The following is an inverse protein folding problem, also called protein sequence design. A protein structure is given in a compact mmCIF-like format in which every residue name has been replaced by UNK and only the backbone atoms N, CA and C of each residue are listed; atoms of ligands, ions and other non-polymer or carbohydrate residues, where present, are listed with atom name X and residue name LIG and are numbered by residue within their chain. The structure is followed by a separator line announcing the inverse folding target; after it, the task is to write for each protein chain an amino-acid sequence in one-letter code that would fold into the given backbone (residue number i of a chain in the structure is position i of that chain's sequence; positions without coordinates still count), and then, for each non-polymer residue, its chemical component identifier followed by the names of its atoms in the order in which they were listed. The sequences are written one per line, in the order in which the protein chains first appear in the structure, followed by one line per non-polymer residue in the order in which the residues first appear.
data_IF_133072614969
#
_entry.id   IF_133072614969
#
_cell.length_a   1.000
_cell.length_b   1.000
_cell.length_c   1.000
_cell.angle_alpha   90.00
_cell.angle_beta   90.00
_cell.angle_gamma   90.00
#
_symmetry.space_group_name_H-M   'P 1'
#
loop_
_entity.id
_entity.type
_entity.pdbx_description
1 polymer ?
#
# COMPACT_ATOMS: atom_id res chain seq x y z
N UNK A 1 -34.36 48.37 -37.69
CA UNK A 1 -33.89 48.27 -36.29
C UNK A 1 -34.99 47.59 -36.01
N UNK A 2 -34.43 45.73 -35.90
CA UNK A 2 -35.52 45.63 -35.06
C UNK A 2 -34.62 43.70 -34.91
N UNK A 3 -34.06 43.01 -34.10
CA UNK A 3 -33.39 42.01 -34.60
C UNK A 3 -34.61 40.85 -33.61
N UNK A 4 -34.81 39.69 -34.51
CA UNK A 4 -34.60 38.74 -33.93
C UNK A 4 -34.44 37.06 -34.32
N UNK A 5 -33.42 36.97 -33.86
CA UNK A 5 -32.40 35.89 -33.52
C UNK A 5 -33.03 34.70 -32.69
N UNK A 6 -33.57 33.30 -33.57
CA UNK A 6 -33.92 32.17 -31.96
C UNK A 6 -33.53 30.87 -32.88
N UNK A 7 -32.32 30.39 -33.31
CA UNK A 7 -32.30 29.36 -33.85
C UNK A 7 -32.62 28.02 -32.98
N UNK A 8 -32.95 27.10 -33.73
CA UNK A 8 -34.13 26.16 -32.65
C UNK A 8 -32.40 25.13 -32.41
N UNK A 9 -31.86 24.89 -31.25
CA UNK A 9 -31.57 24.06 -30.86
C UNK A 9 -31.66 22.64 -30.09
N UNK A 10 -32.56 22.03 -30.61
CA UNK A 10 -32.98 20.81 -30.22
C UNK A 10 -31.64 19.30 -30.31
N UNK A 11 -31.03 19.69 -29.21
CA UNK A 11 -29.52 18.32 -28.96
C UNK A 11 -29.98 18.33 -27.26
N UNK A 12 -30.89 17.50 -26.67
CA UNK A 12 -30.44 16.81 -25.35
C UNK A 12 -29.69 16.12 -25.27
N UNK A 13 -28.60 16.76 -24.89
CA UNK A 13 -27.17 15.92 -24.69
C UNK A 13 -27.53 14.76 -23.50
N UNK A 14 -28.01 13.62 -23.86
CA UNK A 14 -28.29 12.36 -23.05
C UNK A 14 -27.00 12.70 -21.78
N UNK A 15 -27.39 13.06 -20.58
CA UNK A 15 -26.53 12.63 -19.15
C UNK A 15 -26.34 11.77 -19.03
N UNK A 16 -25.34 10.44 -19.28
CA UNK A 16 -25.20 9.41 -18.64
C UNK A 16 -25.10 9.39 -17.78
N UNK A 17 -25.36 8.67 -16.59
CA UNK A 17 -25.55 8.55 -14.98
C UNK A 17 -23.88 7.65 -14.93
N UNK A 18 -23.43 8.61 -13.98
CA UNK A 18 -21.81 7.94 -13.65
C UNK A 18 -22.14 6.45 -12.87
N UNK A 19 -23.28 6.41 -12.56
CA UNK A 19 -23.72 5.12 -11.82
C UNK A 19 -23.64 3.93 -11.98
N UNK A 20 -23.44 3.61 -13.32
CA UNK A 20 -23.56 2.26 -13.97
C UNK A 20 -21.65 1.88 -14.58
N UNK A 21 -20.63 2.23 -14.48
CA UNK A 21 -19.44 1.78 -14.46
C UNK A 21 -19.50 0.94 -13.05
N UNK A 22 -18.58 -0.23 -13.33
CA UNK A 22 -18.00 -0.79 -12.59
C UNK A 22 -16.74 -0.15 -12.01
N UNK A 23 -16.82 0.04 -10.82
CA UNK A 23 -15.59 0.96 -9.91
C UNK A 23 -14.12 0.40 -10.59
N UNK A 24 -13.86 1.01 -11.78
CA UNK A 24 -12.50 0.63 -11.86
C UNK A 24 -11.76 2.14 -11.31
N UNK A 25 -11.43 2.04 -10.07
CA UNK A 25 -10.39 3.05 -10.13
C UNK A 25 -9.38 3.28 -10.92
N UNK A 26 -9.30 5.09 -11.58
CA UNK A 26 -8.18 5.03 -12.36
C UNK A 26 -6.83 5.02 -11.43
N UNK A 27 -5.57 4.47 -11.93
CA UNK A 27 -4.34 4.57 -11.03
C UNK A 27 -4.04 6.21 -11.19
N UNK A 28 -4.62 6.59 -11.69
CA UNK A 28 -4.86 8.14 -11.07
C UNK A 28 -4.84 8.76 -10.09
N UNK A 29 -6.31 8.34 -9.46
CA UNK A 29 -6.41 8.85 -8.61
C UNK A 29 -5.64 8.48 -7.07
N UNK A 30 -4.94 7.26 -6.95
CA UNK A 30 -4.51 6.90 -6.04
C UNK A 30 -3.67 7.65 -5.62
N UNK A 31 -2.97 8.72 -6.09
CA UNK A 31 -1.93 9.91 -6.03
C UNK A 31 -2.90 11.05 -5.71
N UNK A 32 -4.33 11.27 -5.43
CA UNK A 32 -5.18 12.25 -5.24
C UNK A 32 -5.23 12.23 -3.49
N UNK A 33 -5.63 10.97 -3.21
CA UNK A 33 -5.78 10.95 -1.91
C UNK A 33 -4.77 11.44 -0.61
N UNK A 34 -4.61 12.89 -0.52
CA UNK A 34 -3.29 13.09 0.60
C UNK A 34 -3.71 12.21 1.80
N UNK A 35 -3.05 11.44 2.45
CA UNK A 35 -3.25 11.17 3.93
C UNK A 35 -2.22 11.88 4.66
N UNK A 36 -2.31 12.24 5.99
CA UNK A 36 -1.77 12.74 6.71
C UNK A 36 -0.39 12.44 6.82
N UNK A 37 1.15 12.68 6.82
CA UNK A 37 2.19 12.37 6.87
C UNK A 37 2.62 11.73 8.26
N UNK A 38 1.96 11.57 9.02
CA UNK A 38 2.25 10.87 10.21
C UNK A 38 1.04 9.47 9.88
N UNK A 39 0.06 9.40 9.21
CA UNK A 39 -0.06 8.04 8.98
C UNK A 39 0.13 7.48 7.59
N UNK A 40 1.07 7.93 7.17
CA UNK A 40 1.62 7.70 5.97
C UNK A 40 2.86 6.71 5.96
N UNK A 41 2.96 5.65 6.21
CA UNK A 41 3.90 4.94 6.37
C UNK A 41 4.89 4.74 5.03
N UNK A 42 4.26 4.83 3.96
CA UNK A 42 5.83 5.09 2.75
C UNK A 42 6.58 6.53 2.45
N UNK A 43 6.17 7.40 3.24
CA UNK A 43 6.41 8.62 3.56
C UNK A 43 8.00 8.80 2.58
N UNK A 44 8.88 7.54 3.40
CA UNK A 44 10.43 7.37 3.19
C UNK A 44 10.85 6.56 2.26
N UNK A 45 9.69 6.34 1.77
CA UNK A 45 9.87 4.83 0.26
C UNK A 45 10.30 5.25 -1.02
N UNK A 46 11.56 5.07 -1.22
CA UNK A 46 11.90 5.74 -3.08
C UNK A 46 10.70 5.65 -3.89
N UNK A 47 10.39 6.49 -4.66
CA UNK A 47 8.84 6.77 -5.61
C UNK A 47 9.50 4.99 -6.44
N UNK A 48 10.75 5.14 -7.09
CA UNK A 48 11.15 3.89 -8.16
C UNK A 48 10.37 2.86 -7.57
N UNK A 49 10.73 2.20 -6.06
CA UNK A 49 9.78 0.69 -5.86
C UNK A 49 8.15 0.35 -6.40
N UNK A 50 8.09 1.62 -6.65
CA UNK A 50 7.01 1.58 -7.40
C UNK A 50 6.30 2.00 -9.03
N UNK A 51 7.61 1.68 -9.35
CA UNK A 51 8.02 1.93 -11.36
C UNK A 51 8.43 -0.28 -11.61
N UNK A 52 8.01 -0.21 -12.92
CA UNK A 52 8.79 -1.23 -13.29
C UNK A 52 9.87 -1.21 -13.24
N UNK A 53 10.95 -0.54 -13.80
CA UNK A 53 12.21 -0.09 -13.76
C UNK A 53 12.72 -0.76 -12.39
N UNK A 54 12.18 -0.76 -11.08
CA UNK A 54 12.98 -1.52 -10.17
C UNK A 54 12.67 -3.28 -10.13
N UNK A 55 12.07 -3.91 -10.87
CA UNK A 55 11.46 -5.11 -11.21
C UNK A 55 10.08 -4.93 -11.12
N UNK A 56 9.44 -6.26 -11.66
CA UNK A 56 8.04 -6.47 -11.65
C UNK A 56 7.38 -7.41 -10.43
N UNK A 57 7.99 -8.14 -9.81
CA UNK A 57 7.60 -8.58 -8.61
C UNK A 57 7.79 -7.44 -7.84
N UNK A 58 8.57 -6.63 -7.39
CA UNK A 58 8.62 -5.36 -6.45
C UNK A 58 8.07 -4.06 -6.56
N UNK A 59 7.47 -3.32 -7.84
CA UNK A 59 6.87 -2.37 -8.81
C UNK A 59 5.42 -3.40 -8.12
N UNK A 60 4.73 -4.90 -8.26
CA UNK A 60 3.47 -5.73 -8.47
C UNK A 60 3.31 -4.94 -6.83
N UNK A 61 4.15 -5.82 -6.05
CA UNK A 61 4.16 -5.99 -4.82
C UNK A 61 3.79 -4.77 -3.97
N UNK A 62 4.47 -3.58 -4.03
CA UNK A 62 4.44 -2.45 -3.47
C UNK A 62 2.97 -1.55 -3.49
N UNK A 63 3.23 -1.33 -5.25
CA UNK A 63 2.52 -0.80 -5.87
C UNK A 63 1.05 -1.64 -5.14
N UNK A 64 0.34 -2.52 -4.84
CA UNK A 64 -0.34 -3.37 -4.11
C UNK A 64 -0.92 -2.75 -2.77
N UNK A 65 0.55 -2.92 -2.02
CA UNK A 65 0.94 -3.08 -0.66
C UNK A 65 0.45 -1.24 -0.42
N UNK A 66 0.58 -0.05 -0.90
CA UNK A 66 0.10 0.97 -1.03
C UNK A 66 -1.29 1.61 -1.15
N UNK A 67 -2.09 0.73 -2.31
CA UNK A 67 -3.34 0.93 -2.54
C UNK A 67 -3.91 0.43 -1.56
N UNK A 68 -4.02 -0.81 -0.97
CA UNK A 68 -4.38 -1.82 0.22
C UNK A 68 -4.46 -0.63 1.21
N UNK A 69 -3.25 -0.58 1.94
CA UNK A 69 -2.81 0.45 2.90
C UNK A 69 -4.16 1.65 2.77
N UNK A 70 -3.80 2.49 1.82
CA UNK A 70 -4.33 3.84 1.83
C UNK A 70 -5.98 3.57 1.53
N UNK A 71 -6.41 2.65 1.16
CA UNK A 71 -8.21 2.35 0.97
C UNK A 71 -8.21 1.70 2.64
N UNK A 72 -7.74 1.16 3.27
CA UNK A 72 -7.62 0.37 4.90
C UNK A 72 -7.69 2.06 5.46
N UNK A 73 -6.47 2.78 5.64
CA UNK A 73 -6.20 4.06 6.64
C UNK A 73 -7.27 4.96 6.56
N UNK A 74 -8.23 5.32 5.11
CA UNK A 74 -8.96 6.12 4.93
C UNK A 74 -10.58 5.97 5.52
N UNK A 75 -10.41 4.36 5.71
CA UNK A 75 -11.44 4.28 6.32
C UNK A 75 -11.33 3.97 8.24
N UNK A 76 -10.55 4.35 8.51
CA UNK A 76 -9.98 4.25 10.01
C UNK A 76 -10.39 5.69 11.24
N UNK A 77 -10.36 6.58 10.39
CA UNK A 77 -10.64 7.89 10.55
C UNK A 77 -9.70 8.22 12.01
N UNK A 78 -8.07 7.72 11.49
CA UNK A 78 -7.36 7.99 12.59
C UNK A 78 -6.04 8.71 12.65
N UNK A 79 -5.84 9.75 13.55
CA UNK A 79 -4.76 10.87 13.74
C UNK A 79 -3.73 9.52 14.78
N UNK A 80 -3.36 8.40 14.40
CA UNK A 80 -2.40 7.31 14.69
C UNK A 80 -1.22 8.18 14.00
N UNK A 81 -0.20 8.19 14.70
CA UNK A 81 0.91 7.82 14.22
C UNK A 81 2.13 6.72 13.87
N UNK A 82 1.98 6.69 12.58
CA UNK A 82 2.19 4.98 12.14
C UNK A 82 3.74 4.75 12.14
N UNK A 83 4.57 3.64 12.50
CA UNK A 83 5.81 3.97 12.32
C UNK A 83 6.38 3.95 10.59
N UNK A 84 7.46 4.55 10.05
CA UNK A 84 7.82 4.48 8.41
C UNK A 84 8.41 3.27 7.91
N UNK A 85 7.92 2.81 7.21
CA UNK A 85 9.09 1.91 6.12
C UNK A 85 10.14 2.61 5.74
N UNK A 86 11.01 1.03 6.00
CA UNK A 86 12.53 1.73 5.66
C UNK A 86 12.62 0.71 4.17
N UNK A 87 14.33 1.46 3.42
CA UNK A 87 14.36 0.47 2.50
C UNK A 87 15.69 0.61 2.31
N UNK A 88 16.21 -0.55 2.47
CA UNK A 88 17.84 -0.49 2.09
C UNK A 88 18.20 -2.02 1.43
N UNK A 89 19.75 -2.00 1.42
CA UNK A 89 20.11 -3.11 0.32
C UNK A 89 20.78 -4.14 1.69
N UNK A 90 20.47 -5.21 1.70
CA UNK A 90 21.43 -6.31 2.63
C UNK A 90 22.70 -6.33 2.56
N UNK A 91 23.20 -7.38 3.58
CA UNK A 91 24.77 -7.53 2.84
C UNK A 91 24.57 -8.44 1.60
N UNK A 92 23.75 -9.61 1.32
CA UNK A 92 23.46 -10.43 0.23
C UNK A 92 23.41 -9.80 -0.61
N UNK A 93 22.92 -8.68 -1.07
CA UNK A 93 22.38 -7.34 -1.95
C UNK A 93 20.77 -7.81 -2.07
N UNK A 94 19.81 -8.17 -1.28
CA UNK A 94 18.71 -8.10 -1.43
C UNK A 94 17.82 -6.78 -1.11
N UNK A 95 17.24 -6.70 -1.77
CA UNK A 95 16.37 -5.12 -1.42
C UNK A 95 15.08 -5.34 -0.05
N UNK A 96 15.38 -4.63 0.83
CA UNK A 96 14.69 -4.99 1.83
C UNK A 96 13.96 -3.95 2.01
N UNK A 97 12.75 -4.30 2.77
CA UNK A 97 11.53 -2.95 2.52
C UNK A 97 11.04 -3.79 3.73
N UNK A 98 11.09 -2.88 5.19
CA UNK A 98 10.66 -2.96 6.34
C UNK A 98 9.92 -1.95 7.41
N UNK A 99 8.89 -2.32 7.66
CA UNK A 99 8.54 -1.82 9.17
C UNK A 99 8.75 -2.23 10.54
N UNK A 100 9.37 -1.54 11.37
CA UNK A 100 9.87 -1.87 12.37
C UNK A 100 10.17 -0.95 13.91
N UNK A 101 9.13 -1.47 15.23
CA UNK A 101 9.09 -0.84 16.23
C UNK A 101 10.00 -1.43 17.51
N UNK A 102 10.41 -1.08 18.24
CA UNK A 102 10.43 -1.75 19.71
C UNK A 102 10.42 -1.37 20.43
N UNK A 103 9.84 -1.53 21.70
CA UNK A 103 9.88 -0.50 23.10
C UNK A 103 10.48 -1.42 24.16
N UNK A 104 10.39 -1.21 25.32
CA UNK A 104 10.56 -1.55 26.55
C UNK A 104 10.78 -3.09 26.57
N UNK A 105 9.46 -3.45 26.23
CA UNK A 105 8.97 -4.73 26.44
C UNK A 105 8.44 -5.70 25.51
N UNK A 106 9.25 -5.61 24.40
CA UNK A 106 8.48 -6.37 22.81
C UNK A 106 9.13 -5.43 21.90
N UNK A 107 8.80 -5.91 20.59
CA UNK A 107 9.12 -5.48 19.31
C UNK A 107 7.99 -6.26 18.54
N UNK A 108 7.79 -5.13 16.99
CA UNK A 108 7.10 -6.04 15.72
C UNK A 108 8.23 -5.25 14.78
N UNK A 109 8.03 -6.34 13.73
CA UNK A 109 8.79 -6.29 12.68
C UNK A 109 8.29 -6.77 11.42
N UNK A 110 8.32 -6.35 10.48
CA UNK A 110 7.58 -6.62 8.99
C UNK A 110 8.33 -6.33 7.84
N UNK A 111 8.93 -7.13 7.10
CA UNK A 111 9.54 -7.47 6.55
C UNK A 111 9.00 -7.80 4.69
N UNK A 112 9.68 -7.27 3.39
CA UNK A 112 10.14 -7.61 1.85
C UNK A 112 11.05 -7.55 2.07
N UNK A 113 11.98 -8.86 1.51
CA UNK A 113 13.17 -8.87 1.18
C UNK A 113 12.91 -9.43 -0.36
N UNK A 114 13.50 -8.59 -1.38
CA UNK A 114 13.22 -9.20 -2.70
C UNK A 114 15.03 -9.32 -3.03
N UNK A 115 15.14 -10.47 -3.56
CA UNK A 115 16.02 -11.01 -4.62
C UNK A 115 16.47 -10.57 -5.30
N UNK A 116 17.40 -10.79 -6.14
CA UNK A 116 17.75 -10.80 -7.73
C UNK A 116 17.30 -11.66 -8.36
N UNK A 117 16.87 -13.06 -7.53
CA UNK A 117 16.12 -14.44 -8.15
C UNK A 117 15.03 -13.97 -7.49
N UNK A 118 13.50 -13.69 -8.56
CA UNK A 118 12.67 -13.59 -7.52
C UNK A 118 12.38 -14.82 -6.79
N UNK A 119 12.35 -15.70 -7.30
CA UNK A 119 11.48 -17.11 -6.67
C UNK A 119 12.36 -17.56 -5.14
N UNK A 120 13.10 -16.76 -4.69
CA UNK A 120 13.88 -16.27 -3.52
C UNK A 120 13.26 -15.29 -2.95
N UNK A 121 12.71 -14.50 -3.58
CA UNK A 121 12.41 -12.94 -2.59
C UNK A 121 11.03 -13.97 -1.34
N UNK A 122 11.46 -12.77 0.18
CA UNK A 122 10.20 -13.79 0.94
C UNK A 122 9.60 -12.39 1.44
N UNK A 123 8.59 -12.71 2.32
CA UNK A 123 8.39 -11.72 3.29
C UNK A 123 8.51 -12.46 4.77
N UNK A 124 8.03 -11.49 5.80
CA UNK A 124 7.86 -11.81 7.16
C UNK A 124 7.34 -10.82 8.22
N UNK A 125 6.82 -11.31 9.21
CA UNK A 125 6.39 -10.54 10.21
C UNK A 125 6.67 -11.52 11.79
N UNK A 126 6.90 -10.56 12.79
CA UNK A 126 7.10 -10.74 13.89
C UNK A 126 7.06 -9.76 14.67
N UNK A 127 5.65 -10.37 15.96
CA UNK A 127 5.71 -9.62 16.71
C UNK A 127 6.19 -10.20 17.99
N UNK A 128 6.67 -9.80 19.03
CA UNK A 128 6.87 -10.32 20.43
C UNK A 128 6.60 -9.00 21.46
N UNK A 129 5.65 -9.22 22.58
CA UNK A 129 5.41 -9.21 23.50
C UNK A 129 5.40 -9.70 24.86
N UNK A 130 6.28 -9.14 25.66
CA UNK A 130 7.29 -9.99 27.10
C UNK A 130 6.30 -9.87 27.99
N UNK A 131 5.08 -8.91 27.73
CA UNK A 131 4.40 -8.38 29.35
C UNK A 131 3.04 -8.94 28.66
N UNK A 132 2.50 -9.36 27.22
CA UNK A 132 1.52 -10.32 27.31
C UNK A 132 2.27 -11.60 27.57
N UNK A 133 3.17 -12.07 27.06
CA UNK A 133 3.75 -13.29 26.65
C UNK A 133 3.64 -13.58 25.64
N UNK A 134 3.33 -13.23 24.46
CA UNK A 134 2.77 -13.14 23.37
C UNK A 134 3.87 -13.17 22.30
N UNK A 135 3.92 -14.43 21.46
CA UNK A 135 4.79 -14.41 19.95
C UNK A 135 4.01 -14.64 19.02
N UNK A 136 4.12 -14.40 18.11
CA UNK A 136 3.68 -14.45 16.64
C UNK A 136 4.32 -14.26 15.66
N UNK A 137 5.00 -15.33 15.00
CA UNK A 137 5.42 -15.34 13.38
C UNK A 137 4.89 -15.76 12.40
N UNK A 138 5.32 -15.04 11.02
CA UNK A 138 4.72 -15.95 9.85
C UNK A 138 6.19 -15.07 8.74
N UNK A 139 6.49 -16.42 7.57
CA UNK A 139 7.59 -15.92 7.06
C UNK A 139 7.11 -16.67 5.86
N UNK A 140 7.15 -16.33 4.52
CA UNK A 140 7.34 -17.58 3.51
C UNK A 140 7.86 -16.56 1.93
N UNK A 141 7.80 -17.65 1.21
CA UNK A 141 8.23 -16.79 -0.05
C UNK A 141 7.18 -15.68 -0.78
N UNK A 142 7.45 -14.53 -1.62
CA UNK A 142 6.47 -14.37 -2.44
C UNK A 142 5.73 -15.12 -3.13
N UNK A 143 6.88 -15.74 -4.43
CA UNK A 143 6.09 -16.14 -5.13
C UNK A 143 5.12 -17.36 -5.22
N UNK A 144 5.29 -18.46 -3.93
CA UNK A 144 4.51 -19.59 -3.60
C UNK A 144 3.33 -19.33 -2.87
N UNK A 145 3.08 -17.60 -2.71
CA UNK A 145 2.26 -17.58 -1.62
C UNK A 145 1.23 -16.36 -2.93
N UNK A 146 0.08 -16.37 -2.59
CA UNK A 146 -0.65 -14.99 -3.21
C UNK A 146 -0.36 -13.98 -2.27
N UNK A 147 0.16 -13.29 -3.37
CA UNK A 147 0.55 -11.93 -3.23
C UNK A 147 -0.90 -11.08 -2.52
N UNK A 148 -2.07 -11.13 -3.19
CA UNK A 148 -3.35 -10.78 -2.32
C UNK A 148 -3.67 -11.23 -0.81
N UNK A 149 -3.41 -12.12 -0.23
CA UNK A 149 -3.41 -12.72 0.86
C UNK A 149 -2.16 -12.55 1.95
N UNK A 150 -1.06 -12.14 1.08
CA UNK A 150 0.19 -11.89 1.99
C UNK A 150 -0.14 -10.15 2.72
N UNK A 151 -0.82 -9.47 1.48
CA UNK A 151 -1.15 -7.91 1.49
C UNK A 151 -2.22 -7.82 2.38
N UNK A 152 -3.12 -8.73 2.78
CA UNK A 152 -4.11 -8.99 3.70
C UNK A 152 -3.48 -8.97 4.93
N UNK A 153 -2.91 -10.40 5.11
CA UNK A 153 -1.99 -10.74 6.39
C UNK A 153 -1.23 -9.47 6.96
N UNK A 154 -0.82 -8.87 5.85
CA UNK A 154 -0.13 -7.65 6.23
C UNK A 154 -0.44 -6.46 6.81
N UNK A 155 -1.74 -6.39 6.30
CA UNK A 155 -2.47 -5.13 6.97
C UNK A 155 -3.07 -5.26 8.05
N UNK A 156 -3.55 -6.65 8.21
CA UNK A 156 -4.36 -7.19 9.47
C UNK A 156 -3.28 -7.63 10.27
N UNK A 157 -1.66 -7.09 10.47
CA UNK A 157 -0.77 -7.38 11.20
C UNK A 157 -0.53 -5.48 11.52
N UNK A 158 -0.31 -4.76 10.92
CA UNK A 158 -0.02 -3.42 10.64
C UNK A 158 -1.02 -3.15 11.79
N UNK A 159 -2.34 -2.75 11.06
CA UNK A 159 -3.60 -2.04 12.19
C UNK A 159 -3.75 -2.87 13.21
N UNK A 160 -3.13 -4.16 13.60
CA UNK A 160 -3.60 -4.87 15.11
C UNK A 160 -2.09 -4.53 16.02
N UNK A 161 -0.99 -4.28 15.11
CA UNK A 161 -0.08 -4.10 16.38
C UNK A 161 0.46 -2.46 16.22
N UNK A 162 0.43 -1.72 15.48
CA UNK A 162 0.48 -0.37 15.56
C UNK A 162 -0.94 0.64 15.59
#
# INVERSE_FOLDING_TARGET
MENNYFIKTDSMIEKKSYLSQPNMIPLQDIYTMSIESEADIFSDIPLSLFSESSGRQISSVMTKFKREYIRCICQKESTIVMPKLRCYEDEEGALVVQLASSWKSGNASLYFAFEKDEDESSFGMVWNDDLKRNFESRSGSIVLNNVDEIIHEVLDFIFRVY
#
